data_IF_682733040667
#
_entry.id   IF_682733040667
#
_cell.length_a   1.000
_cell.length_b   1.000
_cell.length_c   1.000
_cell.angle_alpha   90.00
_cell.angle_beta   90.00
_cell.angle_gamma   90.00
#
_symmetry.space_group_name_H-M   'P 1'
#
loop_
_entity.id
_entity.type
_entity.pdbx_description
1 polymer ?
#
# COMPACT_ATOMS: atom_id res chain seq x y z
N UNK A 1 -18.79 -13.30 20.07
CA UNK A 1 -19.18 -14.02 18.75
C UNK A 1 -18.06 -14.73 18.34
N UNK A 2 -18.32 -16.10 18.37
CA UNK A 2 -17.42 -17.04 17.56
C UNK A 2 -17.03 -16.23 16.14
N UNK A 3 -15.15 -16.16 15.98
CA UNK A 3 -15.03 -15.63 15.02
C UNK A 3 -15.54 -16.64 12.94
N UNK A 4 -16.26 -15.59 12.66
CA UNK A 4 -16.79 -16.45 10.99
C UNK A 4 -16.15 -16.84 10.10
N UNK A 5 -14.56 -16.69 10.58
CA UNK A 5 -13.28 -17.02 9.30
C UNK A 5 -12.20 -17.87 10.31
N UNK A 6 -12.99 -18.19 11.63
CA UNK A 6 -12.03 -19.54 12.00
C UNK A 6 -12.36 -20.88 11.61
N UNK A 7 -11.37 -21.29 11.22
CA UNK A 7 -10.99 -22.29 10.45
C UNK A 7 -10.85 -22.34 8.55
N UNK A 8 -10.46 -21.47 8.47
CA UNK A 8 -10.46 -21.33 6.53
C UNK A 8 -8.67 -21.56 6.47
N UNK A 9 -8.64 -22.44 5.58
CA UNK A 9 -6.92 -22.74 5.22
C UNK A 9 -6.73 -23.24 4.22
N UNK A 10 -8.01 -22.83 2.87
CA UNK A 10 -7.29 -22.73 2.00
C UNK A 10 -7.98 -20.78 1.43
N UNK A 11 -6.91 -20.86 0.40
CA UNK A 11 -7.25 -19.06 0.20
C UNK A 11 -8.22 -18.89 -0.78
N UNK A 12 -8.80 -19.57 -1.85
CA UNK A 12 -10.43 -19.78 -2.69
C UNK A 12 -11.39 -19.81 -1.17
N UNK A 13 -11.80 -19.98 -0.23
CA UNK A 13 -12.78 -19.95 1.17
C UNK A 13 -12.82 -18.92 1.54
N UNK A 14 -11.67 -18.20 1.56
CA UNK A 14 -12.00 -16.12 1.72
C UNK A 14 -13.28 -16.15 1.30
N UNK A 15 -13.45 -15.20 2.29
CA UNK A 15 -15.00 -14.34 1.72
C UNK A 15 -14.85 -13.35 0.90
N UNK A 16 -15.50 -12.60 -0.18
CA UNK A 16 -15.45 -11.57 -0.96
C UNK A 16 -14.53 -10.39 -0.34
N UNK A 17 -14.02 -9.52 -0.89
CA UNK A 17 -13.38 -8.29 -0.44
C UNK A 17 -14.93 -7.18 -0.31
N UNK A 18 -14.78 -6.27 0.95
CA UNK A 18 -15.01 -4.90 1.05
C UNK A 18 -14.44 -4.24 0.21
N UNK A 19 -15.08 -3.09 -1.39
CA UNK A 19 -14.73 -2.09 -1.98
C UNK A 19 -14.89 -0.95 -1.30
N UNK A 20 -13.54 -0.55 -0.98
CA UNK A 20 -13.52 0.87 -0.33
C UNK A 20 -13.30 1.53 -1.07
N UNK A 21 -14.31 2.46 -1.25
CA UNK A 21 -13.66 3.63 -2.14
C UNK A 21 -12.82 5.08 -1.80
N UNK A 22 -11.50 5.25 -2.58
CA UNK A 22 -10.85 6.03 -2.66
C UNK A 22 -10.35 6.89 -3.32
N UNK A 23 -10.95 8.19 -3.47
CA UNK A 23 -10.49 9.40 -4.24
C UNK A 23 -9.52 10.21 -4.35
N UNK A 24 -8.50 10.31 -5.40
CA UNK A 24 -7.32 10.93 -5.67
C UNK A 24 -7.52 11.66 -6.99
N UNK A 25 -8.97 11.68 -7.87
CA UNK A 25 -9.10 12.55 -8.81
C UNK A 25 -8.84 13.90 -8.44
N UNK A 26 -7.98 14.53 -9.02
CA UNK A 26 -7.89 16.03 -9.06
C UNK A 26 -8.15 16.84 -10.14
N UNK A 27 -8.88 18.23 -10.44
CA UNK A 27 -8.91 18.82 -11.54
C UNK A 27 -7.61 19.54 -12.07
N UNK A 28 -6.78 19.43 -10.85
CA UNK A 28 -5.47 20.49 -11.28
C UNK A 28 -4.11 20.07 -10.17
N UNK A 29 -2.97 19.63 -10.66
CA UNK A 29 -1.93 19.35 -9.59
C UNK A 29 -0.79 19.77 -10.17
N UNK A 30 0.22 19.98 -9.32
CA UNK A 30 1.49 20.80 -9.83
C UNK A 30 2.13 20.12 -10.54
N UNK A 31 2.92 20.05 -11.81
CA UNK A 31 4.05 19.13 -12.32
C UNK A 31 5.19 18.98 -11.78
N UNK A 32 5.59 17.76 -11.52
CA UNK A 32 6.47 17.37 -10.61
C UNK A 32 7.92 17.54 -10.98
N UNK A 33 8.18 18.57 -12.03
CA UNK A 33 9.25 18.62 -12.89
C UNK A 33 9.49 20.50 -13.22
N UNK A 34 8.23 21.12 -13.34
CA UNK A 34 8.39 22.51 -13.11
C UNK A 34 7.28 23.49 -12.28
N UNK A 35 6.34 22.54 -11.78
CA UNK A 35 5.59 22.84 -10.70
C UNK A 35 4.86 23.80 -11.04
N UNK A 36 4.41 24.16 -12.58
CA UNK A 36 2.94 24.93 -13.00
C UNK A 36 1.79 24.03 -12.24
N UNK A 37 1.02 24.48 -12.47
CA UNK A 37 -0.50 23.92 -12.39
C UNK A 37 -0.51 23.00 -13.63
N UNK A 38 -0.63 21.71 -13.68
CA UNK A 38 -1.29 21.01 -14.85
C UNK A 38 -2.56 20.31 -14.67
N UNK A 39 -3.63 20.90 -15.83
CA UNK A 39 -4.89 20.19 -15.64
C UNK A 39 -4.82 19.11 -15.79
N UNK A 40 -6.11 18.20 -15.53
CA UNK A 40 -6.34 16.82 -15.67
C UNK A 40 -6.29 16.77 -17.23
N UNK A 41 -6.46 15.63 -17.61
CA UNK A 41 -6.35 15.03 -18.65
C UNK A 41 -7.18 13.94 -19.25
N UNK A 42 -7.05 12.83 -18.26
CA UNK A 42 -7.71 12.07 -18.08
C UNK A 42 -7.97 11.40 -16.48
N UNK A 43 -8.69 10.39 -15.96
CA UNK A 43 -9.15 9.52 -15.04
C UNK A 43 -8.49 8.28 -15.09
N UNK A 44 -8.35 7.33 -14.10
CA UNK A 44 -8.24 6.39 -13.93
C UNK A 44 -8.85 5.38 -12.34
N UNK A 45 -9.26 3.98 -12.72
CA UNK A 45 -8.76 3.26 -11.36
C UNK A 45 -7.93 2.19 -11.48
N UNK A 46 -7.41 2.11 -10.38
CA UNK A 46 -6.34 0.70 -9.61
C UNK A 46 -7.24 0.45 -8.57
N UNK A 47 -7.01 -1.00 -7.98
CA UNK A 47 -7.78 -2.20 -6.77
C UNK A 47 -6.46 -1.77 -5.52
N UNK A 48 -6.05 -1.81 -4.79
CA UNK A 48 -5.06 -1.93 -3.31
C UNK A 48 -5.94 -3.02 -2.55
N UNK A 49 -5.22 -3.88 -2.13
CA UNK A 49 -5.12 -4.59 -0.92
C UNK A 49 -4.45 -3.85 0.05
N UNK A 50 -5.52 -3.72 0.99
CA UNK A 50 -5.71 -3.19 2.35
C UNK A 50 -6.00 -3.91 3.32
N UNK A 51 -5.55 -3.47 4.95
CA UNK A 51 -5.91 -4.15 6.35
C UNK A 51 -7.81 -4.08 6.15
N UNK A 52 -8.17 -5.63 6.34
CA UNK A 52 -9.25 -5.66 6.65
C UNK A 52 -10.03 -5.27 8.00
N UNK A 53 -11.18 -5.51 7.99
CA UNK A 53 -11.64 -5.45 9.40
C UNK A 53 -11.92 -6.64 10.13
N UNK A 54 -11.62 -6.60 11.25
CA UNK A 54 -11.94 -7.89 12.06
C UNK A 54 -13.42 -8.42 12.84
N UNK A 55 -14.20 -6.86 12.76
CA UNK A 55 -15.67 -7.13 12.90
C UNK A 55 -16.52 -7.15 12.11
N UNK A 56 -16.15 -7.09 10.68
CA UNK A 56 -16.94 -7.52 9.17
C UNK A 56 -16.53 -9.23 9.10
N UNK A 57 -14.92 -9.53 9.37
CA UNK A 57 -14.53 -10.60 8.84
C UNK A 57 -14.06 -11.09 7.46
N UNK A 58 -14.12 -9.69 6.74
CA UNK A 58 -13.72 -9.19 4.98
C UNK A 58 -12.57 -8.17 4.79
N UNK A 59 -11.41 -9.12 3.88
CA UNK A 59 -11.38 -8.53 3.32
C UNK A 59 -11.35 -6.89 2.52
N UNK A 60 -10.25 -6.04 2.73
CA UNK A 60 -10.71 -4.81 1.99
C UNK A 60 -9.88 -4.51 0.70
N UNK A 61 -10.14 -3.96 -0.02
CA UNK A 61 -10.11 -3.44 -1.54
C UNK A 61 -10.08 -1.71 -1.58
N UNK A 62 -9.29 -1.17 -1.61
CA UNK A 62 -9.27 -0.22 -2.37
C UNK A 62 -9.19 0.50 -3.40
N UNK A 63 -10.31 0.74 -3.73
CA UNK A 63 -11.10 1.13 -5.37
C UNK A 63 -9.89 2.69 -5.42
N UNK A 64 -9.07 3.19 -5.95
CA UNK A 64 -8.33 3.93 -5.99
C UNK A 64 -9.01 4.75 -7.39
N UNK A 65 -10.06 5.87 -7.30
CA UNK A 65 -9.82 6.59 -8.38
C UNK A 65 -8.69 8.19 -8.39
N UNK A 66 -8.03 7.83 -9.25
CA UNK A 66 -6.97 8.46 -9.38
C UNK A 66 -6.79 9.45 -11.52
N UNK A 67 -6.08 10.77 -10.96
CA UNK A 67 -6.21 11.42 -12.52
C UNK A 67 -4.59 11.25 -12.85
N UNK A 68 -4.74 11.90 -14.21
CA UNK A 68 -3.47 11.81 -15.10
C UNK A 68 -3.43 13.29 -15.58
N UNK A 69 -2.59 13.97 -15.90
CA UNK A 69 -2.23 15.16 -15.85
C UNK A 69 -1.58 15.97 -16.95
N UNK A 70 -1.63 16.41 -17.50
CA UNK A 70 -0.75 16.87 -18.99
C UNK A 70 -0.11 18.50 -18.39
N UNK A 71 1.02 18.72 -18.34
CA UNK A 71 1.65 19.87 -18.33
C UNK A 71 1.88 20.39 -19.28
N UNK A 72 1.10 21.71 -19.77
CA UNK A 72 1.13 22.59 -21.39
C UNK A 72 2.45 23.19 -21.14
N UNK A 73 3.31 23.14 -20.35
CA UNK A 73 4.76 23.80 -20.20
C UNK A 73 5.48 22.48 -20.61
N UNK A 74 5.75 21.43 -19.87
CA UNK A 74 6.52 20.93 -19.95
C UNK A 74 6.34 19.52 -21.36
N UNK A 75 4.91 19.86 -21.70
CA UNK A 75 4.77 18.88 -22.50
C UNK A 75 4.64 17.34 -22.46
N UNK A 76 4.44 17.20 -21.27
CA UNK A 76 4.51 15.38 -20.30
C UNK A 76 3.16 15.24 -20.05
N UNK A 77 2.92 13.97 -19.63
CA UNK A 77 2.20 13.18 -18.80
C UNK A 77 2.32 12.82 -17.91
N UNK A 78 1.79 12.82 -16.87
CA UNK A 78 2.42 12.43 -15.38
C UNK A 78 0.68 11.86 -14.74
N UNK A 79 0.71 10.98 -13.75
CA UNK A 79 0.01 10.44 -12.95
C UNK A 79 0.18 11.05 -11.61
N UNK A 80 -1.05 11.55 -11.12
CA UNK A 80 -1.24 12.13 -9.59
C UNK A 80 -0.25 11.14 -8.94
N UNK A 81 0.49 11.58 -7.69
CA UNK A 81 1.31 10.83 -7.21
C UNK A 81 0.71 9.90 -6.17
N UNK A 82 1.17 8.84 -5.73
CA UNK A 82 0.20 8.12 -5.26
C UNK A 82 0.93 6.95 -4.41
N UNK A 83 2.68 7.24 -4.29
CA UNK A 83 3.59 6.56 -4.00
C UNK A 83 3.35 6.96 -2.35
N UNK A 84 2.76 7.69 -1.83
CA UNK A 84 2.26 8.08 0.29
C UNK A 84 1.02 6.58 0.24
N UNK A 85 0.80 5.82 -0.73
CA UNK A 85 -0.72 5.16 -0.17
C UNK A 85 0.08 3.82 -0.86
N UNK A 86 0.89 3.53 -1.93
CA UNK A 86 1.90 2.21 -2.24
C UNK A 86 2.61 2.18 -3.10
N UNK A 87 3.58 1.42 -2.78
CA UNK A 87 4.92 1.37 -3.86
C UNK A 87 4.31 1.42 -5.56
N UNK A 88 5.17 1.87 -6.80
CA UNK A 88 4.74 1.97 -7.72
C UNK A 88 4.60 0.55 -7.90
N UNK A 89 3.42 0.66 -9.27
CA UNK A 89 3.16 -1.25 -9.24
C UNK A 89 2.64 -2.23 -8.26
N UNK A 90 2.66 -1.78 -6.98
CA UNK A 90 2.40 -2.51 -6.24
C UNK A 90 0.57 -2.79 -5.97
N UNK A 91 0.16 -4.14 -5.82
CA UNK A 91 -1.15 -4.50 -5.48
C UNK A 91 -1.56 -4.36 -3.73
N UNK A 92 -0.76 -4.16 -3.26
CA UNK A 92 -0.86 -3.87 -1.98
C UNK A 92 -0.60 -2.47 -1.09
N UNK A 93 -1.04 -1.69 -0.57
CA UNK A 93 -0.86 -0.69 0.57
C UNK A 93 0.19 -0.49 1.14
N UNK A 94 0.71 0.75 1.39
CA UNK A 94 2.27 0.13 2.33
C UNK A 94 2.10 0.18 3.82
N UNK A 95 0.86 0.15 4.10
CA UNK A 95 -0.07 -0.92 5.41
C UNK A 95 0.61 -2.12 5.46
N UNK A 96 0.04 -3.17 4.81
CA UNK A 96 0.00 -4.11 3.88
C UNK A 96 1.38 -4.88 4.44
N UNK A 97 2.49 -3.88 3.38
CA UNK A 97 3.67 -4.07 3.38
C UNK A 97 4.27 -3.77 4.62
N UNK A 98 4.41 -3.18 5.19
CA UNK A 98 5.48 -2.87 6.38
C UNK A 98 4.51 -3.91 7.91
N UNK A 99 3.46 -3.89 8.23
CA UNK A 99 2.98 -5.40 8.91
C UNK A 99 3.18 -6.12 8.85
N UNK A 100 3.27 -6.80 7.46
CA UNK A 100 3.58 -8.03 6.49
C UNK A 100 4.97 -8.57 6.92
N UNK A 101 6.20 -7.31 6.89
CA UNK A 101 7.47 -7.49 7.24
C UNK A 101 8.21 -7.35 8.55
N UNK A 102 6.89 -6.70 9.21
CA UNK A 102 7.28 -6.73 10.63
C UNK A 102 6.87 -7.93 11.12
N UNK A 103 5.94 -8.31 10.87
CA UNK A 103 5.02 -10.20 11.36
C UNK A 103 5.75 -11.28 11.20
N UNK A 104 6.95 -11.24 9.91
CA UNK A 104 7.80 -11.63 9.16
C UNK A 104 9.72 -11.69 10.47
N UNK A 105 9.80 -10.50 10.35
CA UNK A 105 11.49 -9.88 10.75
C UNK A 105 11.35 -9.69 12.49
N UNK A 106 10.37 -9.10 12.63
CA UNK A 106 10.00 -8.76 14.28
C UNK A 106 9.16 -9.49 15.57
N UNK A 107 8.31 -10.39 14.64
CA UNK A 107 7.37 -11.56 15.51
C UNK A 107 8.29 -12.77 15.52
N UNK A 108 9.20 -13.04 14.16
CA UNK A 108 9.85 -14.19 13.97
C UNK A 108 8.95 -15.18 12.85
N UNK A 109 7.91 -15.01 12.81
CA UNK A 109 6.88 -15.87 12.36
C UNK A 109 7.32 -16.52 10.67
N UNK A 110 7.65 -18.01 10.40
CA UNK A 110 8.00 -18.21 9.41
C UNK A 110 6.79 -17.63 7.97
N UNK A 111 7.21 -17.76 6.80
CA UNK A 111 6.37 -16.87 5.61
C UNK A 111 5.24 -17.47 5.36
N UNK A 112 5.20 -18.93 5.59
CA UNK A 112 3.94 -19.83 5.31
C UNK A 112 2.54 -19.61 6.35
N UNK A 113 3.54 -19.72 7.70
CA UNK A 113 2.49 -18.95 8.36
C UNK A 113 2.54 -17.66 8.90
N UNK A 114 2.92 -16.78 8.69
CA UNK A 114 2.71 -15.29 8.44
C UNK A 114 1.47 -14.87 7.36
N UNK A 115 1.69 -15.89 6.20
CA UNK A 115 0.07 -15.78 5.44
C UNK A 115 -1.10 -15.40 6.20
N UNK A 116 -1.14 -16.77 6.91
CA UNK A 116 -2.48 -17.33 7.36
C UNK A 116 -2.31 -16.29 8.69
N UNK A 117 -1.54 -15.86 9.14
CA UNK A 117 -1.67 -14.95 10.39
C UNK A 117 -2.12 -13.51 10.17
N UNK A 118 -1.72 -12.83 9.13
CA UNK A 118 -2.04 -11.81 8.30
C UNK A 118 -3.55 -11.75 7.85
N UNK A 119 -4.09 -13.02 7.73
CA UNK A 119 -5.55 -13.62 7.14
C UNK A 119 -6.32 -13.28 8.39
N UNK A 120 -5.85 -13.78 9.52
CA UNK A 120 -6.40 -14.17 11.17
C UNK A 120 -6.91 -13.01 12.20
N UNK A 121 -5.69 -12.17 11.99
CA UNK A 121 -5.55 -11.18 12.98
C UNK A 121 -5.51 -9.60 11.96
N UNK A 122 -5.51 -9.73 10.89
CA UNK A 122 -5.46 -8.12 10.05
C UNK A 122 -6.44 -8.33 8.76
N UNK A 123 -7.03 -9.70 8.33
CA UNK A 123 -7.91 -9.84 7.32
C UNK A 123 -7.21 -9.49 5.98
N UNK A 124 -5.73 -9.54 5.70
CA UNK A 124 -5.15 -9.99 4.48
C UNK A 124 -4.67 -10.80 4.48
N UNK A 125 -4.78 -11.58 2.83
CA UNK A 125 -4.30 -12.79 2.51
C UNK A 125 -2.80 -12.20 1.94
N UNK A 126 -1.77 -12.39 2.03
CA UNK A 126 -0.37 -11.96 1.17
C UNK A 126 0.24 -13.69 0.56
N UNK A 127 0.09 -13.90 -0.37
CA UNK A 127 1.37 -15.10 -0.76
C UNK A 127 2.38 -15.05 -0.73
N UNK A 128 2.94 -16.43 0.02
CA UNK A 128 4.50 -16.44 0.43
C UNK A 128 5.72 -15.56 -0.54
N UNK A 129 5.74 -16.10 -1.56
CA UNK A 129 6.42 -15.52 -2.39
C UNK A 129 6.47 -13.86 -2.25
N UNK A 130 5.18 -12.88 -2.13
CA UNK A 130 5.30 -11.77 -2.06
C UNK A 130 5.88 -11.50 -0.65
N UNK A 131 5.45 -12.07 0.27
CA UNK A 131 6.15 -11.74 1.90
C UNK A 131 7.58 -11.71 1.53
N UNK A 132 8.24 -13.30 1.25
CA UNK A 132 9.91 -13.25 0.78
C UNK A 132 10.48 -11.97 -0.22
N UNK A 133 9.58 -11.45 -0.84
CA UNK A 133 10.47 -10.63 -1.31
C UNK A 133 10.40 -8.99 -0.69
N UNK A 134 9.33 -9.03 -0.11
CA UNK A 134 9.30 -8.04 0.59
C UNK A 134 10.12 -7.73 2.02
N UNK A 135 10.42 -8.88 2.33
CA UNK A 135 11.33 -9.03 3.69
C UNK A 135 12.71 -8.79 3.12
N UNK A 136 13.46 -9.76 1.62
CA UNK A 136 14.53 -9.47 1.48
C UNK A 136 14.95 -8.10 0.85
N UNK A 137 14.18 -7.39 0.22
CA UNK A 137 13.58 -6.01 -0.32
C UNK A 137 14.15 -5.01 0.96
N UNK A 138 13.56 -5.46 2.11
CA UNK A 138 13.73 -4.55 3.33
C UNK A 138 15.01 -5.14 4.02
N UNK A 139 15.48 -6.71 4.30
CA UNK A 139 16.82 -6.77 4.28
C UNK A 139 17.75 -5.92 3.71
N UNK A 140 17.83 -5.65 2.59
CA UNK A 140 18.72 -4.63 1.67
C UNK A 140 18.93 -3.20 2.14
N UNK A 141 17.38 -2.28 2.69
CA UNK A 141 17.69 -1.62 3.19
C UNK A 141 17.82 -1.19 4.57
N UNK A 142 19.06 -1.84 4.54
CA UNK A 142 19.75 -1.61 6.61
C UNK A 142 19.63 -0.32 7.02
N UNK A 143 19.87 -0.50 8.27
CA UNK A 143 19.11 0.92 9.10
C UNK A 143 19.70 2.06 8.95
N UNK A 144 18.84 2.87 7.78
CA UNK A 144 19.33 4.37 8.18
C UNK A 144 18.81 4.90 9.21
N UNK A 145 20.08 4.73 10.23
CA UNK A 145 20.02 6.04 11.09
C UNK A 145 19.84 7.46 10.27
N UNK A 146 18.56 7.77 10.83
CA UNK A 146 18.23 8.93 10.15
C UNK A 146 19.13 10.41 10.76
N UNK A 147 19.54 11.09 10.00
CA UNK A 147 20.41 11.50 10.35
C UNK A 147 19.77 12.94 10.90
N UNK A 148 19.77 13.15 12.31
CA UNK A 148 19.35 13.89 12.81
C UNK A 148 19.63 15.77 12.53
N UNK A 149 18.67 15.87 11.92
CA UNK A 149 18.65 17.90 11.35
C UNK A 149 18.74 18.15 12.54
N UNK A 150 20.09 18.56 13.11
CA UNK A 150 20.73 19.84 14.01
C UNK A 150 20.10 20.86 13.69
N UNK A 151 19.53 21.99 13.52
CA UNK A 151 19.52 23.08 13.12
C UNK A 151 20.00 24.24 14.12
N UNK A 152 20.79 24.80 13.63
CA UNK A 152 21.34 25.89 14.23
C UNK A 152 22.77 26.28 14.02
N UNK A 153 22.61 27.52 13.19
CA UNK A 153 22.87 28.81 13.44
C UNK A 153 24.18 29.36 13.91
N UNK A 154 24.59 30.24 13.21
CA UNK A 154 25.85 31.94 13.26
C UNK A 154 27.19 31.47 13.80
N UNK A 155 27.95 31.74 13.31
CA UNK A 155 28.50 33.28 12.96
C UNK A 155 29.39 33.68 11.90
#
# INVERSE_FOLDING_TARGET
MPDPTEGITDVNDLPAPQVVAYNRDHQQTPCPRCEQPASRHKSGKRTLHDLGNLDTGHPVDLLVAYSSHHCGYCKKHFNIDLTDLAPPGSHYTHRVIDLAVRVVVEDGLPYRSASWHLWRDHRVFVPFGTLQNWVEAAGKKGPELYPRRVSGLGA
#
